data_IF_635436660208
#
_entry.id   IF_635436660208
#
_cell.length_a   1.000
_cell.length_b   1.000
_cell.length_c   1.000
_cell.angle_alpha   90.00
_cell.angle_beta   90.00
_cell.angle_gamma   90.00
#
_symmetry.space_group_name_H-M   'P 1'
#
loop_
_entity.id
_entity.type
_entity.pdbx_description
1 polymer ?
#
# COMPACT_ATOMS: atom_id res chain seq x y z
N UNK A 1 -6.56 29.24 31.00
CA UNK A 1 -6.22 27.77 31.37
C UNK A 1 -6.16 27.14 29.69
N UNK A 2 -4.97 27.23 29.67
CA UNK A 2 -5.03 26.21 28.02
C UNK A 2 -4.98 24.69 28.35
N UNK A 3 -5.98 24.70 28.04
CA UNK A 3 -6.28 22.68 27.84
C UNK A 3 -5.16 22.52 27.01
N UNK A 4 -4.44 21.51 27.23
CA UNK A 4 -3.44 20.82 26.13
C UNK A 4 -4.37 20.18 25.26
N UNK A 5 -4.24 19.91 23.97
CA UNK A 5 -4.93 19.18 22.89
C UNK A 5 -4.70 17.78 23.27
N UNK A 6 -6.38 17.44 22.89
CA UNK A 6 -6.41 15.66 23.31
C UNK A 6 -6.16 15.28 21.70
N UNK A 7 -5.87 14.13 22.55
CA UNK A 7 -5.31 13.03 21.06
C UNK A 7 -6.71 13.11 20.37
N UNK A 8 -7.73 13.29 20.66
CA UNK A 8 -8.83 13.66 19.61
C UNK A 8 -9.38 14.59 19.20
N UNK A 9 -8.82 15.50 19.34
CA UNK A 9 -8.46 17.04 18.66
C UNK A 9 -7.41 17.30 17.70
N UNK A 10 -6.44 16.50 17.49
CA UNK A 10 -5.59 16.23 16.67
C UNK A 10 -5.58 15.24 16.10
N UNK A 11 -6.44 14.02 15.70
CA UNK A 11 -7.54 13.38 14.66
C UNK A 11 -8.32 14.30 14.09
N UNK A 12 -9.60 15.19 14.73
CA UNK A 12 -10.27 15.74 13.80
C UNK A 12 -9.51 16.63 13.39
N UNK A 13 -8.54 17.13 13.79
CA UNK A 13 -7.53 18.25 12.95
C UNK A 13 -6.66 17.35 11.47
N UNK A 14 -6.67 16.32 11.91
CA UNK A 14 -5.84 15.94 10.53
C UNK A 14 -6.95 15.18 9.93
N UNK A 15 -8.03 14.94 10.16
CA UNK A 15 -9.28 14.10 9.00
C UNK A 15 -10.01 15.73 8.52
N UNK A 16 -9.79 16.56 8.78
CA UNK A 16 -10.61 18.03 8.21
C UNK A 16 -9.26 18.48 7.23
N UNK A 17 -8.18 18.59 7.57
CA UNK A 17 -6.87 18.49 6.50
C UNK A 17 -7.31 17.85 5.19
N UNK A 18 -7.53 15.94 5.64
CA UNK A 18 -7.61 15.30 4.54
C UNK A 18 -8.71 15.83 3.44
N UNK A 19 -9.73 15.91 4.04
CA UNK A 19 -11.25 16.29 3.52
C UNK A 19 -11.10 17.55 3.08
N UNK A 20 -10.54 18.98 3.44
CA UNK A 20 -10.46 20.14 2.68
C UNK A 20 -10.03 20.19 1.36
N UNK A 21 -8.93 19.55 1.18
CA UNK A 21 -8.20 19.14 -0.18
C UNK A 21 -9.19 18.74 -1.07
N UNK A 22 -9.83 19.01 -2.21
CA UNK A 22 -10.75 18.44 -2.97
C UNK A 22 -10.42 17.67 -3.70
N UNK A 23 -8.56 18.05 -4.23
CA UNK A 23 -7.77 17.21 -5.50
C UNK A 23 -7.22 15.77 -4.59
N UNK A 24 -7.63 15.87 -3.55
CA UNK A 24 -7.19 14.81 -2.94
C UNK A 24 -7.92 13.30 -2.82
N UNK A 25 -9.28 13.18 -2.80
CA UNK A 25 -10.29 12.28 -2.50
C UNK A 25 -10.79 12.15 -4.19
N UNK A 26 -10.08 13.37 -5.17
CA UNK A 26 -10.24 13.28 -6.88
C UNK A 26 -9.97 11.95 -7.03
N UNK A 27 -8.29 12.74 -6.95
CA UNK A 27 -7.41 11.91 -7.56
C UNK A 27 -7.40 10.09 -6.40
N UNK A 28 -7.42 9.81 -5.70
CA UNK A 28 -7.90 8.98 -5.27
C UNK A 28 -9.14 8.11 -5.65
N UNK A 29 -10.04 8.76 -6.16
CA UNK A 29 -11.36 7.86 -6.97
C UNK A 29 -10.90 7.32 -7.84
N UNK A 30 -10.31 8.74 -9.12
CA UNK A 30 -9.44 8.48 -10.26
C UNK A 30 -8.61 7.16 -10.25
N UNK A 31 -7.50 7.33 -9.66
CA UNK A 31 -6.69 6.09 -9.48
C UNK A 31 -7.46 4.46 -9.14
N UNK A 32 -8.41 4.77 -8.25
CA UNK A 32 -8.99 3.77 -7.75
C UNK A 32 -9.73 2.83 -9.09
N UNK A 33 -10.64 3.93 -9.67
CA UNK A 33 -11.54 4.04 -11.00
C UNK A 33 -10.36 3.03 -12.01
N UNK A 34 -9.00 3.63 -12.39
CA UNK A 34 -8.32 3.35 -13.04
C UNK A 34 -7.90 1.59 -12.86
N UNK A 35 -7.18 1.43 -11.55
CA UNK A 35 -6.64 0.32 -10.86
C UNK A 35 -7.83 -1.06 -11.21
N UNK A 36 -9.22 -0.60 -10.97
CA UNK A 36 -10.76 -1.29 -11.44
C UNK A 36 -10.23 -1.69 -12.95
N UNK A 37 -10.24 -0.34 -13.52
CA UNK A 37 -10.62 -0.43 -14.89
C UNK A 37 -9.64 -1.91 -15.73
N UNK A 38 -7.88 -1.18 -15.31
CA UNK A 38 -6.80 -2.05 -15.65
C UNK A 38 -6.66 -3.86 -15.28
N UNK A 39 -7.42 -3.75 -14.14
CA UNK A 39 -7.56 -5.49 -13.46
C UNK A 39 -8.52 -5.91 -14.62
N UNK A 40 -9.70 -5.42 -14.53
CA UNK A 40 -11.09 -6.05 -14.98
C UNK A 40 -10.42 -6.11 -16.88
N UNK A 41 -9.76 -5.19 -17.13
CA UNK A 41 -8.77 -5.75 -18.93
C UNK A 41 -7.84 -6.85 -18.65
N UNK A 42 -7.06 -7.23 -17.43
CA UNK A 42 -6.41 -8.22 -17.36
C UNK A 42 -7.34 -9.35 -17.22
N UNK A 43 -7.90 -9.22 -16.55
CA UNK A 43 -8.93 -10.59 -16.28
C UNK A 43 -9.56 -11.47 -17.79
N UNK A 44 -10.25 -9.89 -18.50
CA UNK A 44 -10.68 -10.42 -19.53
C UNK A 44 -9.64 -11.13 -20.58
N UNK A 45 -8.61 -10.64 -20.67
CA UNK A 45 -7.51 -10.80 -21.27
C UNK A 45 -7.01 -12.42 -21.00
N UNK A 46 -6.53 -12.79 -19.75
CA UNK A 46 -6.63 -14.14 -19.02
C UNK A 46 -8.32 -14.47 -20.06
N UNK A 47 -9.35 -14.36 -19.92
CA UNK A 47 -10.43 -15.37 -20.18
C UNK A 47 -10.93 -15.64 -21.34
N UNK A 48 -10.45 -14.36 -22.47
CA UNK A 48 -9.90 -14.50 -23.78
C UNK A 48 -9.21 -15.86 -24.34
N UNK A 49 -7.69 -15.77 -23.93
CA UNK A 49 -6.92 -16.13 -24.51
C UNK A 49 -6.66 -17.29 -23.72
N UNK A 50 -7.32 -17.82 -22.24
CA UNK A 50 -7.10 -19.01 -21.91
C UNK A 50 -7.00 -20.30 -22.84
N UNK A 51 -7.38 -20.36 -24.00
CA UNK A 51 -7.29 -21.37 -24.88
C UNK A 51 -6.18 -21.70 -25.52
N UNK A 52 -5.25 -20.47 -25.87
CA UNK A 52 -4.24 -20.70 -26.19
C UNK A 52 -2.80 -20.24 -25.09
N UNK A 53 -3.46 -20.55 -24.22
CA UNK A 53 -2.21 -20.96 -23.31
C UNK A 53 -1.21 -22.11 -22.94
N UNK A 54 -0.22 -22.51 -22.75
CA UNK A 54 0.03 -23.76 -22.60
C UNK A 54 -0.07 -24.45 -21.33
N UNK A 55 0.07 -26.08 -21.14
CA UNK A 55 -0.41 -26.31 -19.60
C UNK A 55 0.25 -25.91 -18.54
N UNK A 56 1.84 -25.50 -19.10
CA UNK A 56 2.51 -24.77 -17.72
C UNK A 56 1.92 -23.61 -17.48
N UNK A 57 1.76 -22.55 -18.40
CA UNK A 57 0.91 -21.64 -17.92
C UNK A 57 -0.25 -21.44 -17.10
N UNK A 58 -1.12 -22.37 -17.45
CA UNK A 58 -2.96 -22.78 -16.72
C UNK A 58 -2.66 -23.38 -15.71
N UNK A 59 -1.21 -24.30 -15.47
CA UNK A 59 -0.83 -24.73 -13.97
C UNK A 59 -0.33 -23.66 -13.02
N UNK A 60 0.19 -22.87 -13.64
CA UNK A 60 0.83 -21.12 -12.65
C UNK A 60 0.02 -20.53 -12.47
N UNK A 61 -1.27 -20.29 -13.22
CA UNK A 61 -2.10 -19.33 -13.05
C UNK A 61 -2.96 -19.38 -11.69
N UNK A 62 -2.89 -18.43 -10.84
CA UNK A 62 -3.41 -17.82 -9.77
C UNK A 62 -4.58 -16.63 -10.17
N UNK A 63 -5.55 -17.15 -9.99
CA UNK A 63 -7.13 -16.10 -10.32
C UNK A 63 -6.84 -14.87 -9.42
N UNK A 64 -6.56 -15.45 -8.50
CA UNK A 64 -6.52 -13.36 -7.32
C UNK A 64 -5.22 -12.89 -7.79
N UNK A 65 -4.17 -13.57 -7.68
CA UNK A 65 -2.71 -12.91 -7.95
C UNK A 65 -2.47 -12.54 -9.39
N UNK A 66 -3.61 -13.06 -10.11
CA UNK A 66 -3.70 -12.30 -11.23
C UNK A 66 -4.24 -10.80 -11.47
N UNK A 67 -5.18 -10.89 -10.90
CA UNK A 67 -5.91 -9.21 -10.52
C UNK A 67 -5.14 -8.16 -10.06
N UNK A 68 -4.23 -8.90 -9.17
CA UNK A 68 -3.04 -7.62 -8.29
C UNK A 68 -2.18 -7.58 -9.03
N UNK A 69 -1.95 -7.54 -10.72
CA UNK A 69 -0.56 -7.44 -11.45
C UNK A 69 -1.03 -5.95 -11.51
N UNK A 70 -1.35 -5.61 -12.89
CA UNK A 70 -1.53 -4.63 -13.68
C UNK A 70 -2.30 -3.60 -12.84
N UNK A 71 -3.53 -3.59 -12.53
CA UNK A 71 -4.41 -2.34 -12.02
C UNK A 71 -4.06 -2.19 -10.68
N UNK A 72 -3.35 -3.22 -9.97
CA UNK A 72 -2.78 -2.76 -8.52
C UNK A 72 -1.52 -2.03 -8.09
N UNK A 73 -0.61 -2.67 -9.21
CA UNK A 73 0.17 -1.12 -9.48
C UNK A 73 0.07 0.50 -9.23
N UNK A 74 -1.17 0.65 -9.87
CA UNK A 74 -1.10 1.77 -10.22
C UNK A 74 -2.25 2.61 -9.07
N UNK A 75 -2.91 1.59 -8.28
CA UNK A 75 -3.00 1.96 -6.80
C UNK A 75 -2.07 2.16 -5.69
N UNK A 76 -1.34 1.23 -6.02
CA UNK A 76 0.06 1.49 -5.06
C UNK A 76 0.52 2.65 -5.54
N UNK A 77 1.04 3.16 -6.62
CA UNK A 77 1.97 4.29 -7.07
C UNK A 77 0.59 5.59 -6.29
N UNK A 78 -0.99 5.73 -6.37
CA UNK A 78 -1.45 6.40 -6.39
C UNK A 78 -1.75 6.30 -4.20
N UNK A 79 -1.90 5.55 -4.07
CA UNK A 79 -2.12 4.79 -2.55
C UNK A 79 -0.43 5.46 -1.89
N UNK A 80 0.46 4.99 -2.34
CA UNK A 80 2.10 5.37 -1.96
C UNK A 80 2.15 7.39 -1.84
N UNK A 81 1.71 7.73 -3.05
CA UNK A 81 1.81 9.33 -3.38
C UNK A 81 0.91 9.93 -2.14
N UNK A 82 -0.45 9.85 -1.69
CA UNK A 82 -1.62 10.58 -0.94
C UNK A 82 -0.51 10.08 0.13
N UNK A 83 -0.20 9.00 1.06
CA UNK A 83 0.63 9.22 2.05
C UNK A 83 1.72 9.97 2.08
N UNK A 84 2.14 9.71 0.92
CA UNK A 84 3.78 10.70 1.31
C UNK A 84 3.12 12.57 1.42
N UNK A 85 2.49 12.77 0.43
CA UNK A 85 1.46 14.21 0.60
C UNK A 85 1.06 14.30 1.94
N UNK A 86 0.37 13.45 2.26
CA UNK A 86 0.04 14.20 3.80
C UNK A 86 1.01 14.47 4.79
N UNK A 87 2.28 14.08 4.85
CA UNK A 87 3.31 14.47 5.32
C UNK A 87 4.43 15.67 5.12
N UNK A 88 4.77 15.50 3.45
CA UNK A 88 5.61 16.51 2.91
C UNK A 88 4.85 17.86 2.83
N UNK A 89 3.87 17.92 2.19
CA UNK A 89 2.72 19.01 1.67
C UNK A 89 2.78 20.32 3.12
N UNK A 90 3.17 19.46 4.04
CA UNK A 90 3.22 20.25 5.59
C UNK A 90 4.76 21.05 5.37
N UNK A 91 5.89 20.33 5.14
CA UNK A 91 6.66 20.80 4.99
C UNK A 91 7.16 22.11 4.16
N UNK A 92 6.62 21.85 2.74
CA UNK A 92 6.82 22.51 1.32
C UNK A 92 5.79 23.71 1.36
N UNK A 93 4.91 23.69 2.08
CA UNK A 93 4.21 25.04 2.65
C UNK A 93 4.16 25.52 4.04
N UNK A 94 5.17 25.43 4.81
CA UNK A 94 5.78 25.89 6.43
C UNK A 94 4.35 25.38 7.43
N UNK A 95 3.03 24.81 6.98
CA UNK A 95 2.09 24.69 7.58
C UNK A 95 2.37 23.64 8.93
N UNK A 96 4.05 22.40 8.64
CA UNK A 96 4.38 22.24 10.02
C UNK A 96 4.32 22.81 11.20
N UNK A 97 5.08 24.12 11.24
CA UNK A 97 5.18 24.92 12.43
C UNK A 97 3.91 25.08 13.10
N UNK A 98 2.77 25.48 12.06
CA UNK A 98 1.33 25.35 12.94
C UNK A 98 0.77 24.43 13.37
N UNK A 99 1.02 23.46 13.11
CA UNK A 99 0.89 22.61 13.42
C UNK A 99 1.37 21.55 14.45
N UNK A 100 3.12 21.90 14.76
CA UNK A 100 3.61 21.78 16.07
C UNK A 100 3.48 22.58 17.18
N UNK A 101 3.35 24.05 16.98
CA UNK A 101 2.80 24.98 17.73
C UNK A 101 1.32 24.96 18.06
N UNK A 102 0.12 23.90 17.81
CA UNK A 102 -0.91 24.12 18.34
C UNK A 102 -0.82 22.48 18.88
N UNK A 103 0.17 21.53 18.80
CA UNK A 103 0.18 20.07 19.35
C UNK A 103 1.72 19.92 19.56
N UNK A 104 2.28 20.75 21.12
CA UNK A 104 3.60 20.48 21.28
C UNK A 104 4.20 19.58 21.33
N UNK A 105 3.35 18.13 21.53
CA UNK A 105 4.22 16.73 21.61
C UNK A 105 4.38 16.33 20.12
N UNK A 106 5.32 16.90 19.35
CA UNK A 106 5.87 15.77 18.02
C UNK A 106 5.28 14.40 17.72
N UNK A 107 5.36 13.79 18.69
CA UNK A 107 4.91 12.01 18.38
C UNK A 107 3.47 11.60 18.55
N UNK A 108 2.69 12.97 18.75
CA UNK A 108 1.25 12.87 19.09
C UNK A 108 0.69 13.59 17.19
N UNK A 109 1.43 14.09 16.47
CA UNK A 109 1.21 14.83 15.53
C UNK A 109 1.41 13.35 14.34
N UNK A 110 2.39 12.57 14.58
CA UNK A 110 3.01 11.42 13.53
C UNK A 110 1.75 10.59 13.91
N UNK A 111 1.58 10.16 15.37
CA UNK A 111 0.18 9.03 15.47
C UNK A 111 -1.12 9.37 15.13
N UNK A 112 -1.20 10.58 15.32
CA UNK A 112 -2.82 10.88 14.66
C UNK A 112 -2.94 11.05 13.23
N UNK A 113 -1.44 11.66 12.28
CA UNK A 113 -1.34 11.21 10.97
C UNK A 113 -1.68 9.96 10.80
N UNK A 114 -0.74 9.29 11.17
CA UNK A 114 -0.30 7.49 10.62
C UNK A 114 -1.97 6.99 11.01
N UNK A 115 -2.85 7.57 12.08
CA UNK A 115 -3.98 6.58 12.61
C UNK A 115 -5.13 6.89 11.49
N UNK A 116 -5.05 8.25 10.79
CA UNK A 116 -6.08 9.08 9.79
C UNK A 116 -5.59 8.49 8.33
N UNK A 117 -4.16 8.79 8.38
CA UNK A 117 -3.80 7.81 6.78
C UNK A 117 -4.03 6.61 6.72
N UNK A 118 -3.51 6.00 7.43
CA UNK A 118 -3.75 4.48 7.67
C UNK A 118 -4.85 3.43 7.79
N UNK A 119 -6.50 4.20 8.46
CA UNK A 119 -7.34 4.09 8.67
C UNK A 119 -8.06 4.60 7.11
N UNK A 120 -7.97 5.66 6.82
CA UNK A 120 -8.04 5.80 5.00
C UNK A 120 -7.87 4.95 4.42
N UNK A 121 -6.51 4.94 4.06
CA UNK A 121 -5.37 4.01 3.28
C UNK A 121 -6.15 2.30 2.89
N UNK A 122 -6.75 2.13 4.15
CA UNK A 122 -7.14 0.59 4.95
C UNK A 122 -8.72 0.30 4.06
N UNK A 123 -8.85 1.26 4.41
CA UNK A 123 -10.71 1.27 4.02
C UNK A 123 -10.53 1.39 2.33
N UNK A 124 -10.02 2.32 1.42
CA UNK A 124 -9.66 2.14 0.09
C UNK A 124 -9.37 0.82 -0.26
N UNK A 125 -7.95 0.44 0.40
CA UNK A 125 -7.28 -0.61 -0.20
C UNK A 125 -8.08 -1.69 0.15
N UNK A 126 -8.94 -2.15 1.12
CA UNK A 126 -10.03 -3.06 1.50
C UNK A 126 -10.83 -3.09 0.54
N UNK A 127 -11.78 -1.83 -0.11
CA UNK A 127 -12.01 -2.33 -0.73
C UNK A 127 -11.94 -1.97 -2.13
N UNK A 128 -10.96 -1.84 -2.57
CA UNK A 128 -10.49 -1.85 -4.41
C UNK A 128 -9.70 -3.57 -4.12
N UNK A 129 -9.18 -3.73 -3.02
CA UNK A 129 -8.90 -5.43 -3.14
C UNK A 129 -10.04 -6.48 -3.32
N UNK A 130 -11.49 -6.36 -2.90
CA UNK A 130 -12.93 -6.48 -2.67
C UNK A 130 -13.33 -6.70 -4.07
N UNK A 131 -13.31 -5.26 -4.53
CA UNK A 131 -13.63 -4.71 -5.96
C UNK A 131 -12.86 -5.72 -7.03
N UNK A 132 -11.47 -5.79 -6.61
CA UNK A 132 -11.04 -6.62 -7.96
C UNK A 132 -11.15 -8.08 -7.53
N UNK A 133 -11.08 -8.18 -6.68
CA UNK A 133 -11.66 -9.95 -6.85
C UNK A 133 -12.96 -10.12 -7.22
N UNK A 134 -14.07 -9.56 -6.92
CA UNK A 134 -15.28 -9.70 -7.23
C UNK A 134 -15.53 -9.26 -8.94
N UNK A 135 -15.17 -8.49 -9.42
CA UNK A 135 -14.54 -8.25 -10.79
C UNK A 135 -14.11 -9.59 -11.69
N UNK A 136 -13.05 -10.06 -11.35
CA UNK A 136 -11.71 -11.13 -11.29
C UNK A 136 -13.05 -12.19 -11.62
N UNK A 137 -13.39 -12.51 -10.66
CA UNK A 137 -14.74 -13.16 -10.34
C UNK A 137 -15.49 -13.80 -11.14
N UNK A 138 -16.24 -12.52 -11.41
CA UNK A 138 -17.27 -12.28 -12.75
C UNK A 138 -16.60 -12.53 -14.20
N UNK A 139 -15.64 -11.89 -14.38
CA UNK A 139 -14.90 -12.16 -15.43
C UNK A 139 -14.41 -13.52 -15.80
N UNK A 140 -14.03 -14.55 -15.04
CA UNK A 140 -13.51 -15.68 -15.32
C UNK A 140 -14.78 -16.73 -14.99
N UNK A 141 -16.29 -16.63 -14.35
CA UNK A 141 -17.46 -17.38 -14.13
C UNK A 141 -17.23 -18.09 -15.79
N UNK A 142 -17.39 -17.24 -16.86
CA UNK A 142 -17.76 -18.00 -18.03
C UNK A 142 -17.01 -18.56 -18.82
N UNK A 143 -15.57 -18.95 -17.77
CA UNK A 143 -14.64 -19.66 -18.18
C UNK A 143 -14.40 -21.00 -17.14
N UNK A 144 -15.16 -21.17 -15.99
CA UNK A 144 -15.00 -21.98 -14.74
C UNK A 144 -13.99 -22.18 -14.19
N UNK A 145 -12.99 -21.06 -14.35
CA UNK A 145 -11.88 -20.15 -13.33
C UNK A 145 -11.88 -19.36 -12.62
N UNK A 146 -13.39 -19.39 -11.93
CA UNK A 146 -13.93 -18.61 -11.05
C UNK A 146 -13.68 -19.27 -9.58
N UNK A 147 -12.91 -18.22 -8.39
CA UNK A 147 -12.00 -19.17 -7.08
C UNK A 147 -13.46 -18.73 -6.04
N UNK A 148 -14.32 -19.08 -5.61
CA UNK A 148 -14.82 -18.76 -4.42
C UNK A 148 -14.00 -17.97 -3.36
N UNK A 149 -14.49 -17.15 -2.71
CA UNK A 149 -14.01 -16.44 -1.39
C UNK A 149 -13.19 -17.26 0.05
N UNK A 150 -14.44 -18.39 -0.22
CA UNK A 150 -13.71 -19.64 0.91
C UNK A 150 -12.88 -20.21 0.54
N UNK A 151 -12.70 -20.49 -1.06
CA UNK A 151 -11.46 -21.33 -1.31
C UNK A 151 -9.95 -21.13 -0.34
N UNK A 152 -9.21 -21.68 0.13
CA UNK A 152 -8.00 -21.80 0.89
C UNK A 152 -7.30 -20.82 0.63
N UNK A 153 -6.63 -19.49 1.17
CA UNK A 153 -5.49 -18.68 1.43
C UNK A 153 -6.60 -17.69 0.40
N UNK A 154 -7.32 -17.41 -0.30
CA UNK A 154 -8.36 -16.43 -1.46
C UNK A 154 -8.59 -15.06 -0.34
N UNK A 155 -9.43 -15.28 0.81
CA UNK A 155 -9.66 -14.33 1.86
C UNK A 155 -8.13 -13.53 2.19
N UNK A 156 -7.70 -14.39 2.62
CA UNK A 156 -6.14 -13.83 3.06
C UNK A 156 -5.47 -12.95 2.09
N UNK A 157 -5.40 -13.76 0.82
CA UNK A 157 -5.03 -12.91 -0.05
C UNK A 157 -5.35 -11.65 -0.69
N UNK A 158 -6.51 -11.84 -0.79
CA UNK A 158 -7.58 -10.55 -0.55
C UNK A 158 -7.51 -9.43 0.37
N UNK A 159 -7.24 -9.86 1.51
CA UNK A 159 -6.92 -9.12 2.98
C UNK A 159 -5.53 -8.35 2.86
N UNK A 160 -4.65 -9.54 2.32
CA UNK A 160 -3.39 -9.13 2.44
C UNK A 160 -2.93 -8.14 1.63
N UNK A 161 -3.50 -8.04 0.38
CA UNK A 161 -3.29 -7.15 -0.60
C UNK A 161 -3.69 -5.30 -0.10
N UNK A 162 -5.31 -5.54 0.13
CA UNK A 162 -5.52 -3.95 1.03
C UNK A 162 -4.77 -3.90 2.13
N UNK A 163 -4.17 -4.54 3.23
CA UNK A 163 -3.44 -4.25 4.06
C UNK A 163 -2.19 -3.88 3.30
N UNK A 164 -1.55 -4.60 2.04
CA UNK A 164 -0.35 -3.67 1.78
C UNK A 164 -0.41 -2.48 1.59
N UNK A 165 -1.42 -2.37 0.41
CA UNK A 165 -1.66 -0.67 0.08
C UNK A 165 -1.95 0.43 1.11
N UNK A 166 -2.57 -0.14 2.37
CA UNK A 166 -2.17 0.85 3.74
C UNK A 166 -1.17 1.06 4.28
N UNK A 167 0.22 -0.14 4.46
CA UNK A 167 1.20 0.03 4.49
C UNK A 167 2.25 0.62 3.83
N UNK A 168 1.68 0.98 2.70
CA UNK A 168 2.47 1.33 1.49
C UNK A 168 2.34 3.02 1.59
N UNK A 169 0.88 2.89 1.83
CA UNK A 169 0.86 4.35 2.65
C UNK A 169 1.32 5.12 3.16
N UNK A 170 1.04 3.96 4.50
CA UNK A 170 2.42 4.98 5.80
C UNK A 170 3.69 4.72 5.75
N UNK A 171 4.18 3.79 5.14
CA UNK A 171 5.98 3.79 4.63
C UNK A 171 5.96 5.69 4.31
N UNK A 172 5.04 5.50 2.93
CA UNK A 172 5.63 6.90 1.83
C UNK A 172 4.72 8.06 3.18
N UNK A 173 4.06 8.28 4.01
CA UNK A 173 4.22 9.18 5.14
C UNK A 173 5.23 9.12 6.12
N UNK A 174 5.63 8.16 6.37
CA UNK A 174 7.02 7.94 7.27
C UNK A 174 8.40 8.95 6.70
N UNK A 175 8.21 8.17 5.03
CA UNK A 175 9.38 8.85 4.43
C UNK A 175 9.20 10.37 4.22
N UNK A 176 8.10 10.77 3.68
CA UNK A 176 7.90 12.27 3.79
C UNK A 176 8.33 12.46 5.65
N UNK A 177 8.08 12.46 6.32
CA UNK A 177 8.45 13.13 7.13
C UNK A 177 10.21 13.00 7.74
N UNK A 178 10.87 12.09 7.04
CA UNK A 178 12.45 11.59 7.02
C UNK A 178 13.02 12.45 5.93
N UNK A 179 12.90 12.74 5.04
CA UNK A 179 13.24 13.36 3.70
C UNK A 179 12.88 15.01 3.64
N UNK A 180 11.27 14.95 3.92
CA UNK A 180 10.46 16.47 4.08
C UNK A 180 10.63 17.20 2.45
N UNK A 181 11.05 16.76 2.11
CA UNK A 181 10.74 16.78 0.03
C UNK A 181 9.80 16.19 -0.40
N UNK A 182 8.51 16.62 -0.66
CA UNK A 182 7.88 15.62 -1.83
C UNK A 182 8.15 14.62 -2.74
N UNK A 183 9.23 15.25 -3.37
CA UNK A 183 9.43 14.24 -4.91
C UNK A 183 10.45 13.49 -4.11
N UNK A 184 11.53 13.73 -3.41
CA UNK A 184 12.83 12.70 -2.74
C UNK A 184 11.75 11.47 -2.51
N UNK A 185 10.61 11.91 -1.40
CA UNK A 185 10.29 10.92 -0.54
C UNK A 185 8.94 9.63 -1.58
N UNK A 186 8.70 10.41 -2.55
CA UNK A 186 8.17 10.13 -3.26
C UNK A 186 9.31 8.82 -4.55
N UNK A 187 10.26 9.32 -5.14
CA UNK A 187 11.30 8.77 -5.86
C UNK A 187 11.75 7.87 -4.41
N UNK A 188 12.27 7.75 -3.43
CA UNK A 188 12.07 6.56 -2.56
C UNK A 188 11.45 5.63 -2.04
N UNK A 189 10.37 5.97 -2.22
CA UNK A 189 9.26 4.89 -1.97
C UNK A 189 9.12 3.87 -3.49
N UNK A 190 8.85 4.68 -4.49
CA UNK A 190 8.79 3.95 -5.43
C UNK A 190 10.56 3.46 -6.17
N UNK A 191 11.60 3.64 -5.71
CA UNK A 191 12.31 3.51 -5.87
C UNK A 191 12.74 1.70 -4.91
N UNK A 192 12.22 2.12 -3.37
CA UNK A 192 11.94 0.80 -2.71
C UNK A 192 11.23 -0.34 -3.33
N UNK A 193 10.25 -0.05 -4.04
CA UNK A 193 8.81 -0.71 -4.61
C UNK A 193 9.28 -1.42 -5.72
N UNK A 194 9.90 -0.81 -7.20
CA UNK A 194 10.10 -1.00 -8.07
C UNK A 194 11.51 -0.90 -8.53
N UNK A 195 12.62 -1.06 -7.55
CA UNK A 195 13.90 -1.08 -7.87
C UNK A 195 14.27 -2.67 -7.12
N UNK A 196 13.34 -2.77 -5.99
CA UNK A 196 14.50 -3.94 -4.71
C UNK A 196 14.14 -5.08 -5.50
N UNK A 197 13.50 -5.37 -6.40
CA UNK A 197 14.06 -6.49 -7.11
C UNK A 197 14.82 -6.85 -8.02
N UNK A 198 15.84 -5.80 -9.00
CA UNK A 198 16.54 -5.91 -9.69
C UNK A 198 17.81 -5.45 -8.52
N UNK A 199 17.71 -4.68 -7.39
CA UNK A 199 18.76 -4.73 -6.59
C UNK A 199 18.79 -5.44 -5.38
N UNK A 200 17.90 -6.20 -5.24
CA UNK A 200 18.00 -7.56 -4.65
C UNK A 200 18.66 -8.82 -4.90
N UNK A 201 18.35 -9.27 -6.31
CA UNK A 201 18.91 -10.53 -7.29
C UNK A 201 19.93 -10.63 -6.83
N UNK A 202 21.21 -9.80 -7.17
CA UNK A 202 22.34 -10.10 -6.71
C UNK A 202 22.68 -10.61 -5.77
N UNK A 203 22.10 -10.63 -4.44
CA UNK A 203 22.93 -10.42 -2.93
C UNK A 203 21.96 -11.55 -2.71
N UNK A 204 21.10 -13.37 -3.84
CA UNK A 204 20.29 -14.32 -3.89
C UNK A 204 19.12 -14.13 -3.18
N UNK A 205 18.75 -15.40 -3.70
CA UNK A 205 17.20 -15.58 -3.27
C UNK A 205 16.81 -15.48 -1.62
N UNK A 206 17.37 -15.90 -0.67
CA UNK A 206 17.79 -15.27 0.42
C UNK A 206 17.09 -14.33 1.28
N UNK A 207 17.80 -13.13 0.36
CA UNK A 207 17.37 -11.90 0.56
C UNK A 207 16.74 -10.82 -0.11
N UNK A 208 16.56 -11.43 -1.64
CA UNK A 208 15.59 -10.93 -2.70
C UNK A 208 13.72 -11.30 -2.13
N UNK A 209 13.89 -12.35 -1.49
CA UNK A 209 12.43 -12.27 -0.90
C UNK A 209 12.03 -11.72 -0.16
N UNK A 210 12.51 -10.92 0.60
CA UNK A 210 12.53 -9.59 1.36
C UNK A 210 11.83 -8.13 1.01
N UNK A 211 12.34 -8.06 -0.55
CA UNK A 211 11.73 -7.15 -1.51
C UNK A 211 10.83 -6.39 -1.32
N UNK A 212 10.18 -5.30 -1.43
CA UNK A 212 9.01 -4.74 -0.97
C UNK A 212 7.65 -5.57 -1.89
N UNK A 213 8.51 -5.57 -3.19
CA UNK A 213 7.42 -6.19 -4.40
C UNK A 213 7.54 -7.72 -4.34
N UNK A 214 8.29 -7.91 -3.52
CA UNK A 214 8.50 -9.87 -3.40
C UNK A 214 7.12 -10.40 -2.08
N UNK A 215 7.23 -9.12 -1.16
CA UNK A 215 6.50 -9.31 0.18
C UNK A 215 5.08 -9.31 -0.64
N UNK A 216 4.46 -8.20 -1.23
CA UNK A 216 3.52 -7.76 -2.27
C UNK A 216 3.22 -9.24 -2.61
N UNK A 217 3.58 -9.78 -3.56
CA UNK A 217 3.73 -10.98 -4.48
C UNK A 217 3.28 -11.92 -3.45
N UNK A 218 3.87 -12.11 -2.55
CA UNK A 218 3.66 -13.02 -1.98
C UNK A 218 2.23 -13.28 -0.89
N UNK A 219 1.87 -11.90 -0.16
CA UNK A 219 0.27 -11.45 0.31
C UNK A 219 -0.88 -11.99 -0.55
N UNK A 220 -0.90 -11.86 -1.81
CA UNK A 220 -1.80 -11.65 -3.20
C UNK A 220 -1.37 -13.24 -3.81
N UNK A 221 -0.53 -14.28 -3.41
CA UNK A 221 -0.91 -15.61 -3.90
C UNK A 221 -1.59 -16.18 -2.91
N UNK A 222 -2.56 -17.35 -3.52
CA UNK A 222 -3.45 -18.23 -3.16
C UNK A 222 -2.57 -19.30 -2.85
N UNK A 223 -1.73 -19.65 -3.49
CA UNK A 223 -0.98 -21.31 -3.69
C UNK A 223 -0.03 -20.82 -2.62
N UNK A 224 0.17 -22.28 -1.41
CA UNK A 224 1.24 -21.75 -0.88
C UNK A 224 2.42 -22.21 -1.94
N UNK A 225 2.80 -21.38 -2.43
CA UNK A 225 4.45 -21.80 -2.79
C UNK A 225 5.43 -22.35 -1.80
N UNK A 226 5.90 -23.90 -2.34
CA UNK A 226 6.41 -24.46 -1.69
C UNK A 226 7.74 -24.51 -2.02
N UNK A 227 7.97 -23.13 -2.68
CA UNK A 227 9.17 -22.93 -2.68
C UNK A 227 10.39 -22.60 -1.71
N UNK A 228 11.41 -22.60 -1.21
CA UNK A 228 12.69 -22.08 -0.51
C UNK A 228 12.75 -20.56 -0.68
N UNK A 229 12.84 -20.10 -1.91
CA UNK A 229 12.73 -18.50 -2.54
C UNK A 229 11.52 -17.83 -2.12
N UNK A 230 10.59 -17.81 -1.68
CA UNK A 230 9.25 -17.12 -0.99
C UNK A 230 8.84 -17.14 0.32
N UNK A 231 9.03 -15.68 0.77
CA UNK A 231 7.73 -15.52 1.67
C UNK A 231 6.88 -16.48 2.33
N UNK A 232 6.47 -17.60 3.34
CA UNK A 232 5.30 -17.36 3.50
C UNK A 232 4.36 -15.99 4.35
N UNK A 233 3.36 -16.51 3.99
CA UNK A 233 1.84 -15.51 4.42
C UNK A 233 2.96 -14.42 5.55
N UNK A 234 2.85 -15.31 6.83
CA UNK A 234 3.53 -15.36 7.88
C UNK A 234 4.55 -13.71 8.27
N UNK A 235 5.32 -14.32 7.28
CA UNK A 235 6.77 -14.15 7.26
C UNK A 235 6.54 -12.46 5.96
N UNK A 236 5.38 -12.79 5.19
CA UNK A 236 5.21 -11.08 4.64
C UNK A 236 5.17 -10.26 5.67
N UNK A 237 3.52 -10.92 6.39
CA UNK A 237 3.05 -9.69 6.95
C UNK A 237 4.29 -8.98 8.25
N UNK A 238 5.22 -10.28 8.73
CA UNK A 238 6.52 -10.16 9.57
C UNK A 238 7.32 -8.64 9.19
N UNK A 239 7.70 -9.18 7.62
CA UNK A 239 8.41 -8.07 6.96
C UNK A 239 7.65 -6.63 7.06
N UNK A 240 6.91 -6.75 6.49
CA UNK A 240 5.67 -5.70 6.01
C UNK A 240 6.06 -4.50 7.88
N UNK A 241 5.75 -5.40 8.63
CA UNK A 241 5.48 -4.80 10.17
C UNK A 241 6.87 -4.36 10.23
N UNK A 242 7.85 -4.83 9.74
CA UNK A 242 9.47 -4.43 9.86
C UNK A 242 9.59 -3.49 9.39
N UNK A 243 8.95 -3.41 7.95
CA UNK A 243 9.29 -2.46 7.29
C UNK A 243 8.84 -0.85 7.53
N UNK A 244 7.64 -1.07 8.10
CA UNK A 244 6.94 0.11 9.24
C UNK A 244 7.43 0.19 10.51
N UNK A 245 7.91 -0.67 11.39
CA UNK A 245 8.73 0.00 12.22
C UNK A 245 9.72 0.54 12.13
N UNK A 246 10.79 0.23 11.20
CA UNK A 246 11.92 1.15 10.93
C UNK A 246 11.46 2.23 10.61
N UNK A 247 10.63 2.45 9.76
CA UNK A 247 10.34 3.67 9.07
C UNK A 247 9.50 4.96 9.78
N UNK A 248 8.78 4.03 11.31
CA UNK A 248 8.17 5.03 11.71
C UNK A 248 9.05 5.62 12.75
N UNK A 249 10.27 4.68 13.23
CA UNK A 249 11.70 5.10 14.25
C UNK A 249 12.35 6.34 13.39
N UNK A 250 13.01 5.96 12.77
CA UNK A 250 13.39 7.19 11.73
C UNK A 250 12.73 8.46 11.68
N UNK A 251 11.49 7.98 11.37
CA UNK A 251 10.58 9.58 11.34
C UNK A 251 10.31 10.08 12.99
N UNK A 252 10.08 9.57 14.10
CA UNK A 252 10.21 9.58 15.33
C UNK A 252 11.46 10.37 15.33
N UNK A 253 12.75 9.88 15.30
CA UNK A 253 13.75 10.34 15.38
C UNK A 253 14.65 11.40 14.76
N UNK A 254 14.17 11.84 13.54
CA UNK A 254 13.97 12.91 12.48
C UNK A 254 13.03 14.43 13.28
N UNK A 255 12.03 13.68 13.60
CA UNK A 255 11.15 14.89 14.37
C UNK A 255 11.78 15.40 15.40
N UNK A 256 12.07 14.99 16.45
CA UNK A 256 12.80 14.87 17.74
C UNK A 256 14.04 15.81 17.56
N UNK A 257 15.37 15.10 16.84
CA UNK A 257 16.28 16.02 16.45
C UNK A 257 16.52 16.71 15.86
N UNK A 258 15.34 16.78 15.14
CA UNK A 258 15.54 18.41 14.06
C UNK A 258 14.32 19.53 14.27
N UNK A 259 14.85 20.36 14.59
CA UNK A 259 14.05 22.07 14.14
C UNK A 259 13.17 22.24 13.38
N UNK A 260 12.12 22.08 13.33
CA UNK A 260 11.36 22.31 11.78
C UNK A 260 11.10 23.88 11.59
#
# INVERSE_FOLDING_TARGET
MSTAPTTRGALAGEWVKLRSVRATPLAAAVALAAALFIGLIDYASAADNWASWSAEQRERFDPVRYGFSGGFYVAVLAVGTLGTLAASSEYTTGQIRTTLAAVPRRGQVLVAKALVVGGVSALLGQLLAFLTFLLGRRALSGRHLAVPLGAPGVARAVIGCGLFLSAFALLGLALGFVLRHTAGAVAALFGLFFLSPMLLAPLGDGVSRFGLQSVFEGLGTTVASAGADRLGPVGCFAALAGYLAVAFTLAALGLSRRDA
#
